data_IF_039488987797
#
_entry.id   IF_039488987797
#
_cell.length_a   1.000
_cell.length_b   1.000
_cell.length_c   1.000
_cell.angle_alpha   90.00
_cell.angle_beta   90.00
_cell.angle_gamma   90.00
#
_symmetry.space_group_name_H-M   'P 1'
#
loop_
_entity.id
_entity.type
_entity.pdbx_description
1 polymer ?
#
# COMPACT_ATOMS: atom_id res chain seq x y z
N UNK A 1 24.89 -35.08 21.77
CA UNK A 1 23.37 -36.13 20.89
C UNK A 1 22.72 -35.06 20.25
N UNK A 2 22.03 -34.97 18.78
CA UNK A 2 20.88 -34.25 18.49
C UNK A 2 20.38 -32.62 18.74
N UNK A 3 21.21 -32.17 17.15
CA UNK A 3 20.18 -31.27 16.78
C UNK A 3 18.83 -30.59 17.68
N UNK A 4 18.75 -28.93 17.48
CA UNK A 4 18.04 -28.21 16.07
C UNK A 4 18.80 -27.17 16.10
N UNK A 5 18.59 -27.05 14.14
CA UNK A 5 18.93 -25.85 13.76
C UNK A 5 17.45 -24.87 14.55
N UNK A 6 17.42 -24.12 14.88
CA UNK A 6 16.59 -22.78 15.41
C UNK A 6 16.42 -21.64 14.46
N UNK A 7 15.35 -21.81 13.40
CA UNK A 7 14.99 -20.75 12.33
C UNK A 7 15.13 -19.23 12.44
N UNK A 8 15.83 -18.51 12.00
CA UNK A 8 16.52 -16.93 12.00
C UNK A 8 15.14 -16.63 11.27
N UNK A 9 14.07 -16.76 11.86
CA UNK A 9 12.71 -15.84 11.08
C UNK A 9 13.15 -14.14 11.55
N UNK A 10 14.11 -13.64 11.18
CA UNK A 10 14.72 -12.58 11.00
C UNK A 10 13.12 -11.50 9.91
N UNK A 11 12.51 -11.67 10.52
CA UNK A 11 11.29 -10.07 10.36
C UNK A 11 12.34 -9.26 10.91
N UNK A 12 12.53 -8.68 9.17
CA UNK A 12 13.22 -7.38 9.26
C UNK A 12 12.48 -6.74 8.57
N UNK A 13 11.38 -6.11 9.98
CA UNK A 13 10.46 -5.08 9.39
C UNK A 13 11.52 -3.94 8.89
N UNK A 14 11.65 -3.78 7.57
CA UNK A 14 11.85 -2.86 6.62
C UNK A 14 11.04 -1.43 7.07
N UNK A 15 11.30 -0.82 8.45
CA UNK A 15 10.10 -0.06 8.76
C UNK A 15 10.23 1.23 7.42
N UNK A 16 8.85 0.91 7.16
CA UNK A 16 8.07 1.42 6.04
C UNK A 16 8.49 3.23 6.44
N UNK A 17 8.87 3.97 4.82
CA UNK A 17 9.37 5.56 5.30
C UNK A 17 8.21 6.05 5.99
N UNK A 18 8.27 6.40 7.12
CA UNK A 18 8.45 8.15 7.44
C UNK A 18 7.40 8.89 7.17
N UNK A 19 6.30 8.64 7.01
CA UNK A 19 4.66 9.73 7.25
C UNK A 19 4.70 9.33 8.37
N UNK A 20 4.64 9.78 9.58
CA UNK A 20 3.70 9.86 10.41
C UNK A 20 2.41 10.18 10.91
N UNK A 21 1.49 9.35 10.03
CA UNK A 21 0.03 10.09 9.99
C UNK A 21 -0.17 9.34 9.14
N UNK A 22 -1.21 10.14 8.03
CA UNK A 22 -2.43 9.09 7.41
C UNK A 22 -2.40 9.80 5.86
N UNK A 23 -2.54 8.72 4.84
CA UNK A 23 -2.69 9.58 3.73
C UNK A 23 -4.02 8.80 2.91
N UNK A 24 -4.50 9.67 2.00
CA UNK A 24 -5.92 9.20 1.34
C UNK A 24 -5.54 9.44 0.06
N UNK A 25 -5.45 8.15 -0.49
CA UNK A 25 -5.66 8.07 -2.05
C UNK A 25 -7.28 7.66 -2.79
N UNK A 26 -7.34 8.40 -3.64
CA UNK A 26 -8.29 8.27 -4.78
C UNK A 26 -8.08 7.67 -5.74
N UNK A 27 -8.11 6.10 -6.21
CA UNK A 27 -7.90 5.28 -7.38
C UNK A 27 -9.24 5.81 -8.35
N UNK A 28 -8.78 6.05 -9.61
CA UNK A 28 -10.05 5.95 -10.88
C UNK A 28 -9.02 4.78 -11.87
N UNK A 29 -9.98 3.60 -11.88
CA UNK A 29 -9.47 2.66 -13.05
C UNK A 29 -10.07 3.17 -13.79
N UNK A 30 -9.09 2.89 -14.90
CA UNK A 30 -9.60 3.28 -16.78
C UNK A 30 -11.48 2.34 -16.87
N UNK A 31 -11.54 1.30 -16.15
CA UNK A 31 -12.89 0.70 -15.95
C UNK A 31 -13.29 0.78 -14.74
N UNK A 32 -14.56 1.30 -14.52
CA UNK A 32 -15.10 1.24 -13.06
C UNK A 32 -15.03 1.99 -12.20
N UNK A 33 -15.85 2.22 -11.06
CA UNK A 33 -15.87 3.15 -9.88
C UNK A 33 -14.59 3.31 -9.58
N UNK A 34 -14.27 4.61 -8.87
CA UNK A 34 -13.76 5.37 -7.72
C UNK A 34 -13.34 4.64 -6.47
N UNK A 35 -12.45 4.67 -6.12
CA UNK A 35 -12.18 3.93 -4.75
C UNK A 35 -11.22 4.51 -3.95
N UNK A 36 -11.74 4.86 -2.87
CA UNK A 36 -10.82 6.00 -2.01
C UNK A 36 -10.39 4.95 -0.92
N UNK A 37 -8.84 4.98 -0.46
CA UNK A 37 -7.99 4.29 0.56
C UNK A 37 -7.27 5.22 1.39
N UNK A 38 -7.32 5.22 2.84
CA UNK A 38 -7.13 5.52 3.97
C UNK A 38 -5.44 4.63 4.12
N UNK A 39 -4.73 5.08 3.97
CA UNK A 39 -3.61 4.74 4.61
C UNK A 39 -2.72 5.08 5.71
N UNK A 40 -2.97 4.05 6.92
CA UNK A 40 -2.40 4.44 8.22
C UNK A 40 -1.05 3.84 8.58
N UNK A 41 -0.02 4.85 8.37
CA UNK A 41 1.65 4.19 8.25
C UNK A 41 1.91 4.19 9.74
N UNK A 42 0.79 4.33 10.81
CA UNK A 42 1.61 4.41 12.26
C UNK A 42 0.74 2.88 12.66
N UNK A 43 -0.40 2.75 11.93
CA UNK A 43 -0.93 1.25 12.17
C UNK A 43 -0.62 0.49 11.46
N UNK A 44 -0.40 0.76 10.12
CA UNK A 44 0.29 -0.15 9.01
C UNK A 44 -1.04 -1.30 8.54
N UNK A 45 -2.02 0.00 8.16
CA UNK A 45 -3.01 -0.21 8.36
C UNK A 45 -3.83 0.18 6.87
N UNK A 46 -4.05 -0.23 5.98
CA UNK A 46 -5.48 0.77 4.70
C UNK A 46 -7.04 0.24 4.84
N UNK A 47 -7.43 1.52 5.01
CA UNK A 47 -9.05 1.09 4.81
C UNK A 47 -9.77 1.56 3.76
N UNK A 48 -10.63 0.59 3.39
CA UNK A 48 -11.33 1.37 2.05
C UNK A 48 -12.72 0.78 2.09
N UNK A 49 -13.20 1.70 2.46
CA UNK A 49 -15.09 1.91 3.07
C UNK A 49 -14.44 1.40 4.65
N UNK A 50 -15.92 0.37 5.15
CA UNK A 50 -15.57 0.13 6.86
C UNK A 50 -14.22 -1.29 6.54
N UNK A 51 -14.11 -1.63 5.53
CA UNK A 51 -13.05 -2.42 5.66
C UNK A 51 -11.58 -1.97 6.14
N UNK A 52 -10.94 -2.27 7.37
CA UNK A 52 -9.55 -2.24 7.33
C UNK A 52 -8.36 -3.50 7.15
N UNK A 53 -7.57 -3.83 6.81
CA UNK A 53 -6.44 -4.38 6.50
C UNK A 53 -4.91 -4.03 6.49
N UNK A 54 -3.93 -4.99 7.11
CA UNK A 54 -2.51 -4.79 6.86
C UNK A 54 -2.34 -4.38 5.48
N UNK A 55 -1.65 -3.55 5.40
CA UNK A 55 -0.47 -3.38 3.86
C UNK A 55 0.46 -3.51 3.85
N UNK A 56 1.71 -3.50 3.04
CA UNK A 56 2.97 -3.79 2.86
C UNK A 56 3.53 -2.43 1.83
N UNK A 57 4.27 -1.82 2.14
CA UNK A 57 4.95 -1.13 0.90
C UNK A 57 6.48 -1.54 0.43
N UNK A 58 6.71 -1.28 -0.42
CA UNK A 58 7.63 -1.79 -1.48
C UNK A 58 8.28 -0.29 -1.99
N UNK A 59 9.15 0.20 -1.33
CA UNK A 59 9.94 1.15 -1.87
C UNK A 59 10.39 1.15 -3.07
N UNK A 60 11.31 -0.20 -3.57
CA UNK A 60 12.19 -0.05 -4.93
C UNK A 60 11.42 -0.24 -6.14
N UNK A 61 10.11 -1.03 -5.68
CA UNK A 61 9.25 -1.79 -6.89
C UNK A 61 8.00 -0.42 -6.89
N UNK A 62 8.14 0.69 -5.87
CA UNK A 62 6.79 1.89 -5.96
C UNK A 62 5.61 0.98 -5.26
N UNK A 63 5.69 -0.07 -5.37
CA UNK A 63 4.45 -1.12 -4.76
C UNK A 63 3.75 -0.87 -3.34
N UNK A 64 2.14 -0.42 -3.07
CA UNK A 64 1.51 -0.46 -2.32
C UNK A 64 0.64 -2.39 -2.53
N UNK A 65 0.86 -3.09 -1.51
CA UNK A 65 0.05 -3.96 -1.30
C UNK A 65 -0.70 -4.57 -0.38
N UNK A 66 -2.29 -4.24 -0.12
CA UNK A 66 -3.25 -4.75 0.78
C UNK A 66 -3.66 -5.72 0.89
N UNK A 67 -4.71 -6.39 1.96
CA UNK A 67 -5.19 -7.35 2.08
C UNK A 67 -4.24 -8.54 2.86
N UNK A 68 -5.28 -9.99 2.92
CA UNK A 68 -4.47 -11.10 3.16
C UNK A 68 -4.07 -11.86 2.27
N UNK A 69 -3.34 -12.83 2.45
CA UNK A 69 -2.18 -13.33 1.30
C UNK A 69 -3.38 -14.10 0.32
N UNK A 70 -4.32 -14.84 0.57
CA UNK A 70 -4.97 -15.37 -0.99
C UNK A 70 -5.72 -14.30 -1.39
N UNK A 71 -5.71 -13.24 -0.82
CA UNK A 71 -7.03 -11.37 -1.72
C UNK A 71 -5.58 -10.88 -1.68
N UNK A 72 -4.34 -10.67 -2.04
CA UNK A 72 -3.55 -10.09 -1.98
C UNK A 72 -3.84 -8.88 -3.36
N UNK A 73 -3.58 -7.32 -3.30
CA UNK A 73 -3.74 -6.31 -3.59
C UNK A 73 -3.04 -6.09 -3.87
N UNK A 74 -2.09 -5.92 -5.21
CA UNK A 74 -1.18 -5.09 -5.23
C UNK A 74 -1.16 -4.13 -6.16
N UNK A 75 -0.75 -2.48 -5.78
CA UNK A 75 -0.79 -1.38 -7.11
C UNK A 75 0.30 -1.03 -6.82
N UNK A 76 1.27 -1.04 -8.40
CA UNK A 76 2.47 -0.42 -8.62
C UNK A 76 2.42 0.80 -9.47
N UNK A 77 2.87 1.51 -8.81
CA UNK A 77 2.62 3.26 -9.08
C UNK A 77 3.55 3.78 -10.28
N UNK A 78 3.77 4.52 -11.12
CA UNK A 78 4.64 5.02 -11.95
C UNK A 78 5.06 5.94 -11.41
N UNK A 79 4.89 7.10 -10.38
CA UNK A 79 6.36 7.46 -9.26
C UNK A 79 5.30 8.10 -8.43
N UNK A 80 6.15 8.71 -7.29
CA UNK A 80 5.35 8.17 -5.67
C UNK A 80 5.99 9.77 -5.46
N UNK A 81 4.38 10.52 -5.07
CA UNK A 81 5.01 11.74 -3.97
C UNK A 81 4.13 11.76 -3.12
N UNK A 82 3.81 12.40 -2.12
CA UNK A 82 2.89 13.15 -0.94
C UNK A 82 2.14 14.42 -1.09
N UNK A 83 2.58 14.58 -2.15
CA UNK A 83 1.90 16.23 -2.07
C UNK A 83 -0.24 15.45 -2.79
N UNK A 84 -0.36 16.56 -1.66
CA UNK A 84 -1.90 16.84 -2.05
C UNK A 84 -1.74 17.32 -3.75
N UNK A 85 -3.17 16.53 -4.20
CA UNK A 85 -3.08 16.74 -5.80
C UNK A 85 -2.01 16.39 -6.84
N UNK A 86 -1.18 15.63 -6.15
CA UNK A 86 -0.29 14.63 -7.04
C UNK A 86 -1.09 13.43 -7.94
N UNK A 87 -1.26 13.33 -8.57
CA UNK A 87 -1.65 12.28 -9.60
C UNK A 87 -0.69 11.64 -10.60
N UNK A 88 -0.59 10.03 -10.51
CA UNK A 88 0.05 9.47 -10.71
C UNK A 88 -0.43 8.19 -11.61
N UNK A 89 0.20 7.30 -12.70
CA UNK A 89 -0.63 6.00 -13.09
C UNK A 89 -0.34 4.84 -12.58
N UNK A 90 -0.51 4.15 -12.04
CA UNK A 90 -0.73 3.08 -11.30
C UNK A 90 -1.40 1.48 -12.42
N UNK A 91 -0.54 0.31 -12.32
CA UNK A 91 -1.14 -0.82 -12.42
C UNK A 91 -1.06 -1.87 -11.32
N UNK A 92 -2.34 -2.65 -11.06
CA UNK A 92 -2.67 -3.44 -10.64
C UNK A 92 -2.34 -5.08 -10.70
N UNK A 93 -2.25 -5.97 -9.81
CA UNK A 93 -1.19 -6.86 -10.14
C UNK A 93 -2.70 -8.22 -11.15
N UNK A 94 -3.80 -7.63 -11.11
CA UNK A 94 -4.84 -7.97 -12.05
C UNK A 94 -4.75 -7.80 -13.23
N UNK A 95 -3.92 -6.40 -13.71
CA UNK A 95 -3.71 -6.01 -14.42
C UNK A 95 -4.54 -4.67 -14.87
N UNK A 96 -5.60 -4.59 -13.80
CA UNK A 96 -6.43 -3.19 -13.99
C UNK A 96 -5.13 -1.89 -14.07
N UNK A 97 -5.33 -0.95 -14.91
CA UNK A 97 -5.12 0.09 -14.78
C UNK A 97 -5.60 1.28 -14.71
N UNK A 98 -5.28 2.81 -14.34
CA UNK A 98 -6.05 3.73 -13.40
C UNK A 98 -5.06 4.71 -13.16
N UNK A 99 -5.49 6.09 -12.48
CA UNK A 99 -5.08 6.93 -12.06
C UNK A 99 -5.18 7.02 -10.55
N UNK A 100 -3.81 7.19 -9.91
CA UNK A 100 -3.99 7.76 -8.59
C UNK A 100 -3.72 9.15 -7.89
N UNK A 101 -4.61 9.87 -7.35
CA UNK A 101 -4.47 11.19 -7.10
C UNK A 101 -4.23 11.09 -5.21
N UNK A 102 -3.70 11.90 -4.89
CA UNK A 102 -3.54 12.12 -3.27
C UNK A 102 -4.25 13.24 -2.82
N UNK A 103 -5.27 12.55 -2.08
CA UNK A 103 -6.14 13.59 -1.50
C UNK A 103 -6.14 14.19 -0.08
N UNK A 104 -5.38 13.86 0.82
CA UNK A 104 -5.16 14.13 1.69
C UNK A 104 -3.75 13.44 2.43
N UNK A 105 -2.67 14.30 3.33
CA UNK A 105 -2.17 13.55 4.09
C UNK A 105 -2.14 14.54 5.50
N UNK A 106 -1.63 13.82 6.53
CA UNK A 106 -1.76 13.98 7.95
C UNK A 106 -0.30 13.39 8.30
N UNK A 107 0.35 14.21 9.05
CA UNK A 107 1.79 14.21 9.51
C UNK A 107 1.21 14.06 11.14
#
# INVERSE_FOLDING_TARGET
MKKFILAALSAIFLAAPAYAGSMTIEFAPEDGDKVTIILDSTAQTATIGDQTSPYSWDETGKTLCGGEAEQKVCVTFDEVSHDVGFTTGYTRNDGVTGTATVISVTE
#
